data_IF_599488450920
#
_entry.id   IF_599488450920
#
_cell.length_a   1.000
_cell.length_b   1.000
_cell.length_c   1.000
_cell.angle_alpha   90.00
_cell.angle_beta   90.00
_cell.angle_gamma   90.00
#
_symmetry.space_group_name_H-M   'P 1'
#
loop_
_entity.id
_entity.type
_entity.pdbx_description
1 polymer ?
#
# COMPACT_ATOMS: atom_id res chain seq x y z
N UNK A 1 -33.28 2.85 86.91
CA UNK A 1 -32.34 1.86 86.10
C UNK A 1 -32.83 1.28 84.38
N UNK A 2 -32.21 1.48 83.72
CA UNK A 2 -32.38 0.91 81.92
C UNK A 2 -33.40 1.43 81.29
N UNK A 3 -33.08 1.92 80.14
CA UNK A 3 -32.06 2.20 79.43
C UNK A 3 -32.93 2.70 77.84
N UNK A 4 -33.01 4.10 77.89
CA UNK A 4 -32.67 4.65 76.24
C UNK A 4 -33.66 4.59 74.90
N UNK A 5 -34.00 4.85 74.60
CA UNK A 5 -33.99 5.18 72.93
C UNK A 5 -33.36 5.57 72.53
N UNK A 6 -32.71 5.05 71.23
CA UNK A 6 -32.11 5.83 70.27
C UNK A 6 -33.17 5.34 68.45
N UNK A 7 -33.76 6.95 67.85
CA UNK A 7 -34.09 6.31 66.61
C UNK A 7 -32.77 6.55 65.83
N UNK A 8 -32.66 6.06 64.76
CA UNK A 8 -31.23 5.99 63.33
C UNK A 8 -31.16 4.24 63.09
N UNK A 9 -31.02 4.06 61.94
CA UNK A 9 -30.88 5.02 60.56
C UNK A 9 -31.54 4.54 59.18
N UNK A 10 -32.11 4.96 58.65
CA UNK A 10 -32.03 4.23 57.06
C UNK A 10 -30.61 4.58 56.18
N UNK A 11 -29.97 4.01 55.68
CA UNK A 11 -29.15 4.08 54.39
C UNK A 11 -28.96 2.75 53.81
N UNK A 12 -30.05 2.17 52.78
CA UNK A 12 -29.23 1.57 51.59
C UNK A 12 -28.59 1.80 50.71
N UNK A 13 -27.74 1.09 51.25
CA UNK A 13 -26.17 1.38 50.10
C UNK A 13 -26.82 1.02 48.99
N UNK A 14 -27.38 1.88 48.16
CA UNK A 14 -27.07 1.78 46.38
C UNK A 14 -25.75 1.39 46.50
N UNK A 15 -25.41 0.36 46.04
CA UNK A 15 -23.86 0.05 45.14
C UNK A 15 -24.40 0.71 44.03
N UNK A 16 -24.32 1.56 43.54
CA UNK A 16 -23.81 2.32 42.17
C UNK A 16 -23.08 1.76 41.66
N UNK A 17 -23.54 0.41 40.40
CA UNK A 17 -22.93 -0.07 39.33
C UNK A 17 -22.62 0.98 38.51
N UNK A 18 -21.44 1.47 38.78
CA UNK A 18 -20.71 2.13 37.34
C UNK A 18 -20.76 1.36 36.88
N UNK A 19 -21.65 1.02 35.49
CA UNK A 19 -21.86 0.70 34.11
C UNK A 19 -20.45 1.16 33.56
N UNK A 20 -19.72 0.88 33.80
CA UNK A 20 -18.47 1.35 32.99
C UNK A 20 -19.01 1.24 31.62
N UNK A 21 -18.98 3.02 30.84
CA UNK A 21 -19.40 3.15 29.58
C UNK A 21 -18.70 2.61 28.50
N UNK A 22 -19.57 1.10 28.36
CA UNK A 22 -19.56 0.57 26.94
C UNK A 22 -19.90 1.62 25.45
N UNK A 23 -19.91 2.23 25.85
CA UNK A 23 -19.48 3.53 24.86
C UNK A 23 -18.95 3.14 23.63
N UNK A 24 -19.79 1.68 22.76
CA UNK A 24 -18.93 1.07 22.25
C UNK A 24 -18.32 1.96 21.12
N UNK A 25 -16.92 1.86 20.62
CA UNK A 25 -16.24 2.54 19.64
C UNK A 25 -17.26 3.00 18.91
N UNK A 26 -17.08 4.89 18.76
CA UNK A 26 -18.56 5.06 17.94
C UNK A 26 -18.12 4.98 16.89
N UNK A 27 -17.87 4.72 15.96
CA UNK A 27 -16.96 4.25 14.79
C UNK A 27 -17.03 2.79 14.49
N UNK A 28 -17.27 2.31 13.39
CA UNK A 28 -17.07 0.79 12.91
C UNK A 28 -15.89 1.09 12.57
N UNK A 29 -15.55 -0.72 12.92
CA UNK A 29 -14.26 -1.02 12.62
C UNK A 29 -13.52 -1.29 10.86
N UNK A 30 -14.62 -1.21 10.43
CA UNK A 30 -14.25 -1.04 8.96
C UNK A 30 -14.22 0.49 8.47
N UNK A 31 -14.33 1.54 8.96
CA UNK A 31 -14.13 2.63 8.38
C UNK A 31 -12.86 2.67 9.23
N UNK A 32 -12.66 2.70 10.15
CA UNK A 32 -10.92 2.45 10.72
C UNK A 32 -10.21 1.63 9.65
N UNK A 33 -10.22 1.16 9.05
CA UNK A 33 -9.42 0.30 8.32
C UNK A 33 -9.81 1.08 6.94
N UNK A 34 -10.84 1.41 6.34
CA UNK A 34 -10.71 2.66 5.25
C UNK A 34 -10.44 3.44 5.26
N UNK A 35 -10.36 4.41 6.33
CA UNK A 35 -9.46 5.42 6.74
C UNK A 35 -7.89 5.13 6.72
N UNK A 36 -7.63 4.21 7.46
CA UNK A 36 -6.59 3.33 7.41
C UNK A 36 -5.75 3.46 5.77
N UNK A 37 -6.42 2.61 4.88
CA UNK A 37 -6.15 2.47 3.74
C UNK A 37 -6.38 3.24 3.39
N UNK A 38 -6.71 4.43 3.17
CA UNK A 38 -7.55 5.88 2.68
C UNK A 38 -5.77 6.54 2.38
N UNK A 39 -4.87 7.21 3.61
CA UNK A 39 -4.51 7.54 4.20
C UNK A 39 -3.06 7.04 3.77
N UNK A 40 -2.99 5.45 3.90
CA UNK A 40 -1.50 5.15 3.48
C UNK A 40 -1.40 5.06 1.78
N UNK A 41 -2.88 5.05 1.38
CA UNK A 41 -2.37 4.97 -0.39
C UNK A 41 -2.16 6.66 -0.82
N UNK A 42 -3.08 7.38 -0.39
CA UNK A 42 -2.71 8.74 -0.57
C UNK A 42 -1.01 9.07 -0.36
N UNK A 43 -0.55 9.02 0.74
CA UNK A 43 0.91 9.26 0.99
C UNK A 43 1.97 8.26 0.07
N UNK A 44 1.37 6.99 0.07
CA UNK A 44 2.30 6.00 -0.94
C UNK A 44 2.52 6.68 -2.35
N UNK A 45 1.00 6.85 -3.19
CA UNK A 45 0.91 7.48 -4.08
C UNK A 45 1.79 8.74 -4.33
N UNK A 46 1.29 9.38 -3.55
CA UNK A 46 1.96 11.26 -3.51
C UNK A 46 3.54 11.08 -3.79
N UNK A 47 3.84 10.27 -3.39
CA UNK A 47 5.77 10.29 -3.10
C UNK A 47 5.84 9.27 -4.41
N UNK A 48 5.22 8.18 -5.00
CA UNK A 48 5.80 7.08 -5.96
C UNK A 48 5.35 8.03 -7.25
N UNK A 49 4.22 8.86 -7.26
CA UNK A 49 3.55 9.71 -8.55
C UNK A 49 4.42 11.31 -8.82
N UNK A 50 5.30 11.44 -7.40
CA UNK A 50 6.23 12.76 -8.01
C UNK A 50 7.25 12.61 -8.80
N UNK A 51 7.82 13.49 -9.52
CA UNK A 51 8.93 13.16 -10.60
C UNK A 51 10.07 12.81 -10.02
N UNK A 52 10.15 11.06 -10.73
CA UNK A 52 11.70 10.62 -10.07
C UNK A 52 11.25 9.47 -8.50
N UNK A 53 10.23 9.57 -8.74
CA UNK A 53 9.23 9.05 -7.14
C UNK A 53 9.77 7.37 -7.08
N UNK A 54 9.23 6.74 -8.05
CA UNK A 54 9.78 5.43 -8.46
C UNK A 54 11.61 5.22 -8.73
N UNK A 55 12.16 6.07 -9.24
CA UNK A 55 13.68 5.76 -9.44
C UNK A 55 14.63 6.19 -8.90
N UNK A 56 14.19 7.05 -7.58
CA UNK A 56 15.21 7.30 -6.27
C UNK A 56 14.29 6.70 -5.32
N UNK A 57 13.59 5.83 -5.36
CA UNK A 57 13.15 4.98 -4.26
C UNK A 57 13.78 3.70 -3.78
N UNK A 58 14.31 3.65 -2.76
CA UNK A 58 15.06 2.87 -2.12
C UNK A 58 14.18 1.15 -2.44
N UNK A 59 12.91 1.01 -2.54
CA UNK A 59 11.95 -0.26 -2.45
C UNK A 59 11.00 0.00 -3.14
N UNK A 60 11.02 1.16 -4.10
CA UNK A 60 9.96 1.08 -5.04
C UNK A 60 10.63 0.99 -6.55
N UNK A 61 12.01 1.48 -6.36
CA UNK A 61 12.46 1.47 -8.02
C UNK A 61 12.68 0.41 -9.17
N UNK A 62 11.61 0.18 -9.98
CA UNK A 62 11.91 -0.81 -11.05
C UNK A 62 13.15 -1.21 -11.61
N UNK A 63 13.64 -2.11 -11.49
CA UNK A 63 14.89 -2.92 -12.19
C UNK A 63 14.37 -3.66 -13.30
N UNK A 64 15.29 -3.14 -14.12
CA UNK A 64 15.30 -4.07 -15.50
C UNK A 64 15.11 -5.65 -15.02
N UNK A 65 14.36 -5.98 -15.87
CA UNK A 65 14.06 -8.06 -15.88
C UNK A 65 15.43 -8.36 -16.07
N UNK A 66 15.78 -9.33 -15.40
CA UNK A 66 17.38 -10.42 -15.32
C UNK A 66 17.72 -9.97 -16.41
N UNK A 67 17.19 -10.72 -17.66
CA UNK A 67 17.85 -10.77 -18.83
C UNK A 67 18.36 -9.88 -19.94
N UNK A 68 17.75 -8.01 -19.23
CA UNK A 68 18.33 -7.08 -19.22
C UNK A 68 19.41 -6.21 -18.04
N UNK A 69 19.12 -6.72 -16.99
CA UNK A 69 20.11 -6.14 -16.05
C UNK A 69 21.40 -6.73 -15.63
N UNK A 70 21.73 -7.56 -16.46
CA UNK A 70 23.21 -8.50 -16.29
C UNK A 70 23.80 -9.29 -15.71
N UNK A 71 22.89 -9.80 -14.68
CA UNK A 71 23.05 -10.30 -13.47
C UNK A 71 22.45 -11.73 -14.12
N UNK A 72 21.41 -11.83 -14.92
CA UNK A 72 21.15 -13.08 -15.57
C UNK A 72 21.48 -13.98 -16.72
N UNK A 73 22.39 -14.47 -16.84
CA UNK A 73 22.83 -15.43 -18.23
C UNK A 73 22.75 -14.51 -19.50
N UNK A 74 22.41 -13.00 -19.33
CA UNK A 74 22.21 -12.40 -20.81
C UNK A 74 23.95 -12.48 -21.33
N UNK A 75 23.94 -13.42 -22.50
CA UNK A 75 25.27 -13.38 -23.54
C UNK A 75 26.05 -12.61 -23.56
N UNK A 76 27.30 -12.80 -23.77
CA UNK A 76 28.59 -11.55 -23.41
C UNK A 76 27.89 -10.66 -24.22
N UNK A 77 27.47 -10.59 -25.70
CA UNK A 77 26.91 -10.14 -26.81
C UNK A 77 25.74 -9.14 -26.22
N UNK A 78 24.67 -9.60 -25.37
CA UNK A 78 23.93 -9.24 -24.35
C UNK A 78 24.55 -8.31 -23.88
N UNK A 79 25.41 -7.94 -22.93
CA UNK A 79 26.04 -7.09 -22.29
C UNK A 79 26.83 -6.12 -22.64
N UNK A 80 27.39 -6.53 -23.84
CA UNK A 80 28.21 -5.83 -24.99
C UNK A 80 27.16 -4.77 -26.31
N UNK A 81 25.98 -5.15 -26.38
CA UNK A 81 24.93 -4.39 -27.18
C UNK A 81 24.11 -3.24 -26.56
N UNK A 82 24.11 -3.78 -25.19
CA UNK A 82 23.49 -2.63 -24.04
C UNK A 82 24.64 -2.20 -23.15
N UNK A 83 24.85 -0.99 -24.17
CA UNK A 83 25.82 0.31 -23.49
C UNK A 83 25.54 0.60 -21.91
N UNK A 84 26.46 1.03 -20.74
CA UNK A 84 25.74 1.79 -19.92
C UNK A 84 24.48 2.20 -19.81
N UNK A 85 24.77 3.38 -21.07
CA UNK A 85 23.95 4.60 -21.29
C UNK A 85 22.60 4.24 -21.47
N UNK A 86 22.79 3.42 -22.26
CA UNK A 86 21.39 2.66 -23.00
C UNK A 86 20.80 1.64 -21.62
N UNK A 87 21.66 1.37 -21.04
CA UNK A 87 20.92 0.62 -19.67
C UNK A 87 20.56 2.03 -18.84
N UNK A 88 21.11 2.19 -18.63
CA UNK A 88 20.95 4.28 -17.66
C UNK A 88 19.51 4.54 -18.07
N UNK A 89 19.17 4.82 -19.45
CA UNK A 89 18.21 5.53 -20.02
C UNK A 89 16.89 4.25 -20.44
N UNK A 90 17.04 2.61 -20.56
CA UNK A 90 15.94 1.91 -20.24
C UNK A 90 15.95 2.23 -18.68
N UNK A 91 16.52 2.01 -17.72
CA UNK A 91 16.10 2.02 -16.17
C UNK A 91 15.06 3.40 -16.41
N UNK A 92 15.73 4.31 -16.43
CA UNK A 92 15.02 5.84 -16.03
C UNK A 92 13.75 5.48 -17.02
N UNK A 93 13.59 5.15 -18.18
CA UNK A 93 12.18 5.12 -18.81
C UNK A 93 10.89 3.98 -17.75
N UNK A 94 11.69 2.36 -17.34
CA UNK A 94 10.64 1.89 -16.95
C UNK A 94 10.06 2.26 -15.47
N UNK A 95 10.85 3.32 -15.10
CA UNK A 95 10.84 3.77 -13.80
C UNK A 95 9.59 5.02 -13.89
N UNK A 96 9.35 5.67 -14.82
CA UNK A 96 8.45 6.30 -15.57
C UNK A 96 7.21 6.08 -15.94
N UNK A 97 7.38 4.75 -16.76
CA UNK A 97 6.26 4.31 -17.23
C UNK A 97 5.41 3.75 -15.81
N UNK A 98 6.14 3.05 -14.85
CA UNK A 98 5.76 2.61 -13.33
C UNK A 98 5.21 4.04 -12.81
N UNK A 99 5.58 4.92 -12.88
CA UNK A 99 5.12 6.42 -12.20
C UNK A 99 3.72 6.87 -13.34
N UNK A 100 3.69 6.42 -14.46
CA UNK A 100 2.30 6.48 -15.71
C UNK A 100 1.61 5.52 -15.10
N UNK A 101 1.68 4.48 -14.67
CA UNK A 101 1.02 3.14 -14.03
C UNK A 101 0.19 3.83 -13.07
N UNK A 102 0.98 3.88 -11.86
CA UNK A 102 0.47 4.57 -10.54
C UNK A 102 -0.24 5.64 -10.97
N UNK A 103 -0.23 6.64 -12.11
CA UNK A 103 -1.40 7.51 -11.83
C UNK A 103 -2.68 6.86 -12.48
N UNK A 104 -2.81 5.44 -12.87
CA UNK A 104 -3.99 4.97 -13.19
C UNK A 104 -4.25 4.67 -12.25
N UNK A 105 -3.53 3.99 -11.24
CA UNK A 105 -3.64 3.11 -10.42
C UNK A 105 -4.76 4.02 -8.97
N UNK A 106 -4.04 4.74 -9.32
CA UNK A 106 -4.65 5.24 -7.73
C UNK A 106 -6.53 5.95 -7.49
N UNK A 107 -7.11 6.18 -8.72
CA UNK A 107 -8.63 5.82 -8.64
C UNK A 107 -9.19 4.56 -8.36
N UNK A 108 -8.37 3.80 -8.63
CA UNK A 108 -8.88 2.33 -8.52
C UNK A 108 -8.71 1.93 -7.50
N UNK A 109 -7.75 2.20 -7.23
CA UNK A 109 -7.11 1.82 -5.36
C UNK A 109 -8.14 2.64 -4.70
N UNK A 110 -8.68 3.78 -5.39
CA UNK A 110 -9.93 4.79 -4.07
C UNK A 110 -10.74 3.86 -4.00
N UNK A 111 -11.70 3.51 -5.45
CA UNK A 111 -12.79 2.81 -5.37
C UNK A 111 -12.60 1.57 -4.58
N UNK A 112 -11.91 0.75 -4.92
CA UNK A 112 -11.82 -0.45 -4.24
C UNK A 112 -11.34 -0.31 -2.70
N UNK A 113 -11.21 0.92 -2.20
CA UNK A 113 -11.13 1.05 -0.53
C UNK A 113 -12.28 1.15 -0.30
N UNK A 114 -13.06 2.02 -1.04
CA UNK A 114 -14.82 2.51 -0.68
C UNK A 114 -15.74 1.04 -0.33
N UNK A 115 -15.36 0.10 -1.40
CA UNK A 115 -16.10 -0.74 -1.31
C UNK A 115 -15.36 -2.06 -0.76
N UNK A 116 -14.07 -1.85 0.12
CA UNK A 116 -14.11 -3.14 0.89
C UNK A 116 -14.17 -2.88 1.98
N UNK A 117 -14.74 -4.55 2.42
CA UNK A 117 -15.80 -4.97 3.86
C UNK A 117 -15.23 -5.88 4.44
N UNK A 118 -14.10 -5.79 5.64
CA UNK A 118 -13.40 -6.78 5.94
C UNK A 118 -14.50 -8.01 6.70
N UNK A 119 -14.11 -9.18 6.59
CA UNK A 119 -14.67 -10.37 7.48
C UNK A 119 -14.20 -10.39 9.02
N UNK A 120 -13.54 -9.73 9.19
CA UNK A 120 -13.18 -9.74 10.16
C UNK A 120 -11.91 -7.99 10.65
N UNK A 121 -12.86 -6.88 10.90
CA UNK A 121 -12.43 -6.22 10.77
C UNK A 121 -11.38 -5.58 12.35
N UNK A 122 -11.72 -6.48 13.14
CA UNK A 122 -11.09 -6.62 14.55
C UNK A 122 -9.58 -7.40 14.72
N UNK A 123 -9.41 -8.46 13.71
CA UNK A 123 -8.36 -9.29 13.61
C UNK A 123 -6.96 -8.33 12.69
N UNK A 124 -7.43 -7.52 11.58
CA UNK A 124 -7.17 -6.65 10.79
C UNK A 124 -6.51 -4.76 11.90
N UNK A 125 -7.78 -4.68 12.54
CA UNK A 125 -7.38 -3.41 13.11
C UNK A 125 -6.27 -3.84 14.22
N UNK A 126 -6.05 -5.33 14.98
CA UNK A 126 -5.28 -5.47 16.03
C UNK A 126 -3.75 -5.99 15.64
N UNK A 127 -3.85 -6.42 13.98
CA UNK A 127 -2.51 -6.78 13.24
C UNK A 127 -1.20 -5.80 13.76
N UNK A 128 -0.14 -6.09 14.24
CA UNK A 128 0.92 -5.55 14.72
C UNK A 128 2.03 -6.04 14.25
N UNK A 129 2.50 -5.05 13.39
CA UNK A 129 4.04 -5.08 12.58
C UNK A 129 3.94 -5.56 11.21
N UNK A 130 2.60 -5.87 10.91
CA UNK A 130 2.07 -6.45 9.72
C UNK A 130 1.16 -5.17 8.95
N UNK A 131 1.54 -5.14 7.59
CA UNK A 131 0.56 -4.15 6.95
C UNK A 131 -1.11 -5.05 6.68
N UNK A 132 -1.39 -5.14 7.26
CA UNK A 132 -3.21 -6.43 7.14
C UNK A 132 -3.74 -5.83 6.77
N UNK A 133 -4.56 -4.54 6.15
CA UNK A 133 -5.42 -3.90 6.48
C UNK A 133 -4.60 -3.80 4.40
N UNK A 134 -3.86 -3.67 4.03
CA UNK A 134 -2.62 -2.84 2.66
C UNK A 134 -2.95 -4.64 2.17
N UNK A 135 -2.40 -5.53 2.70
CA UNK A 135 -2.56 -7.19 1.94
C UNK A 135 -4.11 -7.39 1.64
N UNK A 136 -4.76 -6.91 2.64
CA UNK A 136 -6.80 -7.44 2.39
C UNK A 136 -6.68 -6.73 1.03
N UNK A 137 -6.42 -5.17 1.00
CA UNK A 137 -6.20 -4.71 -0.34
C UNK A 137 -6.43 -4.97 -1.28
N UNK A 138 -5.02 -5.75 -1.12
CA UNK A 138 -3.97 -6.23 -2.57
C UNK A 138 -4.48 -7.18 -3.51
N UNK A 139 -5.54 -8.66 -1.95
CA UNK A 139 -6.33 -9.77 -2.49
C UNK A 139 -7.43 -9.49 -3.16
N UNK A 140 -8.13 -8.34 -2.39
CA UNK A 140 -9.36 -7.62 -2.77
C UNK A 140 -8.75 -7.12 -4.65
N UNK A 141 -8.25 -6.48 -4.80
CA UNK A 141 -8.19 -6.25 -6.13
C UNK A 141 -7.66 -6.97 -7.48
N UNK A 142 -7.04 -8.12 -6.63
CA UNK A 142 -6.37 -9.24 -7.81
C UNK A 142 -6.04 -9.07 -8.73
N UNK A 143 -6.51 -9.21 -10.16
CA UNK A 143 -5.92 -8.63 -11.38
C UNK A 143 -5.99 -7.30 -12.20
N UNK A 144 -7.13 -6.91 -10.85
CA UNK A 144 -7.91 -5.37 -11.83
C UNK A 144 -6.79 -4.23 -11.78
N UNK A 145 -6.14 -4.06 -10.63
CA UNK A 145 -4.97 -3.06 -10.54
C UNK A 145 -4.15 -3.42 -11.74
N UNK A 146 -3.84 -4.36 -12.18
CA UNK A 146 -2.33 -4.53 -13.35
C UNK A 146 -3.62 -3.70 -14.50
N UNK A 147 -4.79 -4.34 -14.41
CA UNK A 147 -5.62 -3.69 -15.73
C UNK A 147 -5.52 -2.40 -16.12
N UNK A 148 -5.75 -1.33 -15.10
CA UNK A 148 -6.02 -0.63 -14.69
C UNK A 148 -4.57 0.38 -15.25
N UNK A 149 -3.46 -0.05 -14.72
CA UNK A 149 -2.10 0.52 -14.61
C UNK A 149 -1.38 0.34 -16.35
N UNK A 150 -1.77 -0.89 -17.11
CA UNK A 150 -1.36 -1.03 -17.96
C UNK A 150 -1.06 -0.07 -19.57
N UNK A 151 -2.22 0.51 -19.45
CA UNK A 151 -2.37 1.81 -20.30
C UNK A 151 -1.70 2.74 -19.85
N UNK A 152 -1.19 3.08 -18.73
CA UNK A 152 0.24 4.27 -18.34
C UNK A 152 1.46 3.60 -18.60
N UNK A 153 1.36 2.16 -18.18
CA UNK A 153 2.90 1.58 -18.62
C UNK A 153 3.16 1.67 -19.71
N UNK A 154 2.15 1.25 -21.11
CA UNK A 154 2.10 1.29 -22.40
C UNK A 154 2.58 2.81 -22.82
N UNK A 155 2.45 4.04 -22.34
CA UNK A 155 2.44 5.34 -22.40
C UNK A 155 3.67 5.77 -22.06
N UNK A 156 4.05 5.57 -20.74
CA UNK A 156 5.40 5.44 -20.55
C UNK A 156 6.68 4.61 -21.36
N UNK A 157 6.22 3.21 -21.91
CA UNK A 157 7.15 2.98 -22.77
C UNK A 157 7.38 3.41 -23.97
N UNK A 158 6.05 3.74 -24.79
CA UNK A 158 6.18 4.40 -26.39
C UNK A 158 7.65 4.80 -26.58
N UNK A 159 8.54 5.32 -26.24
CA UNK A 159 9.55 6.04 -26.88
C UNK A 159 10.42 4.35 -26.95
N UNK A 160 10.48 3.45 -26.72
CA UNK A 160 11.04 2.23 -27.12
C UNK A 160 9.86 1.50 -27.90
N UNK A 161 8.67 1.97 -27.98
CA UNK A 161 8.01 1.23 -29.29
C UNK A 161 8.34 1.79 -30.52
N UNK A 162 9.60 1.33 -30.69
CA UNK A 162 10.57 1.51 -32.30
C UNK A 162 10.64 0.07 -32.60
N UNK A 163 10.35 -0.24 -33.98
CA UNK A 163 10.52 -1.63 -34.17
C UNK A 163 12.06 -1.95 -34.33
N UNK A 164 13.02 -0.83 -34.70
CA UNK A 164 14.52 -1.04 -34.42
C UNK A 164 14.79 -1.33 -33.08
N UNK A 165 14.30 -0.44 -32.37
CA UNK A 165 14.44 -0.76 -30.90
C UNK A 165 13.84 -2.04 -30.36
N UNK A 166 13.05 -2.36 -30.47
CA UNK A 166 11.76 -3.84 -30.03
C UNK A 166 12.69 -5.13 -29.98
N UNK A 167 13.43 -4.87 -32.08
CA UNK A 167 13.73 -5.88 -32.39
C UNK A 167 15.35 -5.89 -31.63
N UNK A 168 15.96 -4.76 -31.73
CA UNK A 168 17.53 -4.96 -30.95
C UNK A 168 16.99 -5.74 -29.46
N UNK A 169 16.14 -5.15 -28.37
CA UNK A 169 16.10 -5.85 -27.62
C UNK A 169 15.82 -7.05 -27.55
N UNK A 170 15.14 -7.71 -28.12
CA UNK A 170 14.49 -8.97 -28.79
C UNK A 170 15.97 -10.52 -28.77
N UNK A 171 16.40 -9.50 -29.55
CA UNK A 171 17.60 -10.10 -30.31
C UNK A 171 18.76 -9.86 -29.19
N UNK A 172 18.81 -9.24 -28.48
CA UNK A 172 19.91 -8.90 -27.32
C UNK A 172 19.64 -9.86 -26.16
N UNK A 173 18.11 -10.00 -25.65
CA UNK A 173 17.84 -10.58 -24.47
C UNK A 173 16.42 -11.60 -24.45
N UNK A 174 16.13 -11.51 -25.30
CA UNK A 174 14.89 -12.48 -25.55
C UNK A 174 13.66 -12.45 -24.90
N UNK A 175 13.69 -11.10 -24.50
CA UNK A 175 12.30 -10.49 -24.14
C UNK A 175 11.94 -9.41 -25.51
N UNK A 176 10.14 -9.44 -25.70
CA UNK A 176 9.52 -8.61 -26.72
C UNK A 176 9.26 -7.21 -25.45
N UNK A 177 8.35 -6.42 -26.78
CA UNK A 177 8.04 -5.15 -25.78
C UNK A 177 7.06 -5.82 -24.80
N UNK A 178 5.88 -7.01 -25.63
CA UNK A 178 4.68 -6.90 -24.15
C UNK A 178 5.22 -7.77 -22.87
N UNK A 179 6.46 -8.64 -22.91
CA UNK A 179 6.79 -9.22 -21.69
C UNK A 179 7.54 -8.01 -20.88
N UNK A 180 8.25 -7.03 -21.60
CA UNK A 180 8.37 -5.71 -20.41
C UNK A 180 7.69 -5.41 -19.87
N UNK A 181 6.73 -4.68 -20.56
CA UNK A 181 5.55 -4.04 -20.32
C UNK A 181 4.46 -4.76 -19.18
N UNK A 182 4.67 -6.04 -19.55
CA UNK A 182 3.64 -6.93 -17.97
C UNK A 182 4.21 -6.63 -16.98
N UNK A 183 6.13 -7.15 -17.54
CA UNK A 183 6.75 -7.22 -16.11
C UNK A 183 7.06 -6.00 -15.21
N UNK A 184 7.21 -4.92 -15.89
CA UNK A 184 7.13 -3.34 -14.94
C UNK A 184 5.67 -3.16 -14.46
N UNK A 185 4.80 -3.72 -14.72
CA UNK A 185 3.10 -3.49 -14.63
C UNK A 185 3.27 -4.28 -13.49
N UNK A 186 4.24 -5.16 -13.09
CA UNK A 186 4.19 -6.09 -11.85
C UNK A 186 4.50 -5.61 -10.62
N UNK A 187 6.04 -5.56 -11.62
CA UNK A 187 6.84 -4.69 -10.11
C UNK A 187 6.19 -3.56 -9.77
N UNK A 188 5.74 -2.59 -10.62
CA UNK A 188 5.07 -1.12 -10.04
C UNK A 188 4.05 -1.15 -9.33
N UNK A 189 3.19 -2.30 -9.67
CA UNK A 189 1.74 -2.81 -8.88
C UNK A 189 2.56 -3.46 -7.14
N UNK A 190 3.48 -4.15 -7.67
CA UNK A 190 3.61 -4.90 -6.00
C UNK A 190 4.88 -3.12 -5.25
N UNK A 191 5.24 -2.74 -6.04
CA UNK A 191 6.27 -1.37 -5.45
C UNK A 191 4.84 -0.38 -4.58
N UNK A 192 3.47 -0.38 -5.50
CA UNK A 192 2.67 0.15 -4.83
C UNK A 192 2.27 -0.33 -3.40
N UNK A 193 2.15 -1.16 -3.18
CA UNK A 193 1.57 -2.00 -1.98
C UNK A 193 2.30 -2.25 -1.48
N UNK A 194 3.76 -2.38 -1.35
CA UNK A 194 4.73 -2.14 -0.79
C UNK A 194 4.94 -0.58 0.12
N UNK A 195 5.08 0.11 -0.61
CA UNK A 195 5.20 1.63 -0.12
C UNK A 195 3.92 2.02 1.02
N UNK A 196 2.30 1.59 0.02
CA UNK A 196 1.36 1.52 1.44
C UNK A 196 1.59 0.78 2.30
N UNK A 197 2.22 -0.59 2.29
CA UNK A 197 2.18 -0.95 3.98
C UNK A 197 3.03 -0.33 4.34
N UNK A 198 3.85 0.15 3.99
CA UNK A 198 4.93 0.49 4.74
C UNK A 198 4.12 2.00 5.48
N UNK A 199 3.66 2.74 4.99
CA UNK A 199 2.79 3.57 5.25
C UNK A 199 1.82 3.44 5.71
N UNK A 200 1.04 2.14 6.15
CA UNK A 200 0.14 1.52 7.15
C UNK A 200 0.93 1.04 8.33
N UNK A 201 1.98 0.52 8.36
CA UNK A 201 3.14 0.39 9.29
C UNK A 201 3.19 1.30 10.45
N UNK A 202 3.73 2.49 9.41
CA UNK A 202 4.24 3.62 10.09
C UNK A 202 2.99 4.42 10.86
N UNK A 203 1.87 4.42 10.28
CA UNK A 203 0.65 4.61 10.74
C UNK A 203 0.15 4.02 12.17
N UNK A 204 0.42 2.94 12.36
CA UNK A 204 0.05 1.83 13.46
C UNK A 204 1.28 1.77 14.52
N UNK A 205 2.42 2.25 14.09
CA UNK A 205 3.47 2.76 15.00
C UNK A 205 3.20 3.76 16.21
N UNK A 206 2.60 5.40 15.08
CA UNK A 206 2.59 6.42 15.36
C UNK A 206 1.34 6.81 15.04
N UNK A 207 -0.44 6.35 15.60
CA UNK A 207 -1.41 6.89 15.28
C UNK A 207 -1.66 8.28 14.78
N UNK A 208 -0.84 8.89 16.16
CA UNK A 208 -1.48 11.21 16.23
C UNK A 208 -0.65 11.06 14.90
N UNK A 209 0.59 10.52 13.93
CA UNK A 209 1.50 11.18 12.98
C UNK A 209 -0.05 10.87 11.54
N UNK A 210 -1.26 10.25 11.88
CA UNK A 210 -2.56 10.11 11.09
C UNK A 210 -3.02 11.95 10.81
N UNK A 211 -2.86 12.34 12.33
CA UNK A 211 -4.16 13.40 12.18
C UNK A 211 -5.76 13.25 11.95
N UNK A 212 -6.14 11.62 12.02
CA UNK A 212 -7.37 11.24 11.66
C UNK A 212 -7.56 10.87 13.46
N UNK A 213 -8.44 11.13 14.04
CA UNK A 213 -9.00 11.29 15.92
C UNK A 213 -9.79 10.03 15.39
N UNK A 214 -10.79 9.61 14.77
CA UNK A 214 -11.27 7.84 14.60
C UNK A 214 -9.84 7.21 14.38
N UNK A 215 -8.89 7.20 13.47
CA UNK A 215 -7.52 6.42 13.50
C UNK A 215 -7.10 5.77 14.76
N UNK A 216 -6.91 7.42 15.21
CA UNK A 216 -6.23 7.66 16.88
C UNK A 216 -6.85 6.70 17.66
N UNK A 217 -8.05 7.17 17.85
CA UNK A 217 -8.65 6.22 18.70
C UNK A 217 -9.23 4.67 18.46
N UNK A 218 -8.95 4.00 17.26
CA UNK A 218 -9.20 2.96 17.04
C UNK A 218 -7.64 2.01 16.85
N UNK A 219 -6.45 2.85 17.01
CA UNK A 219 -5.77 1.99 16.63
C UNK A 219 -4.93 2.33 17.93
N UNK A 220 -5.16 3.29 18.85
CA UNK A 220 -4.73 2.77 20.32
C UNK A 220 -5.45 1.95 21.46
N UNK A 221 -7.06 1.93 20.57
CA UNK A 221 -7.47 1.22 21.53
C UNK A 221 -7.34 -0.46 20.66
N UNK A 222 -7.34 -0.45 19.67
CA UNK A 222 -6.67 -2.35 19.36
C UNK A 222 -5.31 -2.41 20.12
N UNK A 223 -3.82 -1.53 20.22
CA UNK A 223 -2.55 -1.86 20.87
C UNK A 223 -2.64 -1.91 22.41
N UNK A 224 -3.89 -1.60 23.08
CA UNK A 224 -4.23 -1.85 24.65
C UNK A 224 -4.60 -3.14 25.26
N UNK A 225 -5.12 -3.78 23.96
CA UNK A 225 -5.64 -5.36 23.73
C UNK A 225 -4.58 -6.58 23.87
#
# INVERSE_FOLDING_TARGET
>A
MERRQFLMGGSALALLALGGCSQGLGYSLTEAIRRLLSLSSQRALARLMAQGGFYDSQIARITLPDQLGGSGGGSLLSRMLLSSVVRDRLLKQVNRAAEKGAERAAPVIADAILSTSPQDAAAIIRAVGTPAATNLLQQHMGTALISAMLPGVDDGLKLFDNQAVTEALRLATGINFVGLRDDVTRKASDAIFAEMGREEMAIRADPRSSGDPVLIAALTAASAL
#
